data_IF_434209459720
#
_entry.id   IF_434209459720
#
_cell.length_a   1.000
_cell.length_b   1.000
_cell.length_c   1.000
_cell.angle_alpha   90.00
_cell.angle_beta   90.00
_cell.angle_gamma   90.00
#
_symmetry.space_group_name_H-M   'P 1'
#
loop_
_entity.id
_entity.type
_entity.pdbx_description
1 polymer ?
#
# COMPACT_ATOMS: atom_id res chain seq x y z
N UNK A 1 -48.46 -17.17 -50.97
CA UNK A 1 -46.67 -17.22 -49.94
C UNK A 1 -46.61 -16.84 -48.60
N UNK A 2 -46.57 -17.47 -47.88
CA UNK A 2 -46.71 -17.26 -46.57
C UNK A 2 -45.46 -16.22 -46.20
N UNK A 3 -45.71 -15.12 -45.88
CA UNK A 3 -44.17 -14.79 -44.92
C UNK A 3 -44.43 -14.86 -43.48
N UNK A 4 -43.25 -15.34 -43.22
CA UNK A 4 -42.44 -15.51 -42.11
C UNK A 4 -42.13 -14.76 -41.48
N UNK A 5 -42.88 -13.79 -40.32
CA UNK A 5 -42.09 -12.94 -39.44
C UNK A 5 -41.14 -13.70 -38.73
N UNK A 6 -40.21 -13.65 -38.42
CA UNK A 6 -39.56 -13.94 -37.23
C UNK A 6 -38.81 -12.58 -36.53
N UNK A 7 -39.63 -12.43 -35.62
CA UNK A 7 -39.51 -11.70 -34.47
C UNK A 7 -38.21 -11.93 -33.16
N UNK A 8 -37.06 -11.60 -33.37
CA UNK A 8 -36.06 -11.71 -32.35
C UNK A 8 -36.35 -10.56 -31.47
N UNK A 9 -36.47 -11.55 -30.93
CA UNK A 9 -36.80 -11.23 -29.28
C UNK A 9 -35.82 -10.94 -28.35
N UNK A 10 -34.33 -10.25 -28.86
CA UNK A 10 -33.48 -9.42 -27.98
C UNK A 10 -33.57 -9.08 -26.45
N UNK A 11 -33.12 -10.44 -25.97
CA UNK A 11 -32.88 -10.34 -24.14
C UNK A 11 -32.29 -9.44 -23.92
N UNK A 12 -32.00 -7.93 -23.21
CA UNK A 12 -31.54 -7.56 -22.27
C UNK A 12 -31.37 -7.68 -21.25
N UNK A 13 -30.29 -8.97 -21.27
CA UNK A 13 -29.58 -9.03 -19.80
C UNK A 13 -29.22 -7.72 -18.95
N UNK A 14 -29.72 -7.17 -17.95
CA UNK A 14 -28.96 -6.25 -17.59
C UNK A 14 -28.15 -6.65 -16.69
N UNK A 15 -26.70 -6.83 -16.66
CA UNK A 15 -25.69 -7.37 -15.64
C UNK A 15 -26.13 -5.44 -14.79
N UNK A 16 -26.73 -5.58 -13.77
CA UNK A 16 -26.67 -5.00 -12.30
C UNK A 16 -25.38 -5.41 -11.71
N UNK A 17 -24.41 -5.28 -12.43
CA UNK A 17 -22.59 -5.06 -11.69
C UNK A 17 -23.32 -3.87 -10.32
N UNK A 18 -23.55 -5.23 -9.45
CA UNK A 18 -23.07 -4.05 -8.35
C UNK A 18 -21.58 -3.98 -7.78
N UNK A 19 -20.96 -2.41 -7.90
CA UNK A 19 -19.75 -2.38 -7.64
C UNK A 19 -19.72 -2.58 -6.19
N UNK A 20 -19.00 -3.75 -5.83
CA UNK A 20 -18.94 -4.05 -4.54
C UNK A 20 -17.97 -2.89 -3.82
N UNK A 21 -18.45 -1.97 -3.25
CA UNK A 21 -17.51 -0.98 -2.70
C UNK A 21 -16.24 -2.17 -1.44
N UNK A 22 -14.92 -1.91 -1.74
CA UNK A 22 -14.15 -2.12 -1.44
C UNK A 22 -14.02 -1.76 -0.01
N UNK A 23 -14.24 -1.96 0.79
CA UNK A 23 -14.29 -1.30 2.32
C UNK A 23 -12.83 -2.16 3.05
N UNK A 24 -12.08 -1.46 3.67
CA UNK A 24 -10.90 -2.28 4.20
C UNK A 24 -11.77 -2.42 5.55
N UNK A 25 -11.58 -3.76 6.02
CA UNK A 25 -12.30 -4.35 7.40
C UNK A 25 -12.04 -3.77 8.35
N UNK A 26 -13.42 -3.50 9.21
CA UNK A 26 -12.77 -3.16 10.71
C UNK A 26 -11.74 -3.71 11.61
N UNK A 27 -11.16 -3.24 12.64
CA UNK A 27 -9.78 -3.88 13.42
C UNK A 27 -8.61 -4.13 12.03
N UNK A 28 -8.06 -3.66 10.81
CA UNK A 28 -7.64 -3.63 10.12
C UNK A 28 -6.49 -2.69 10.74
N UNK A 29 -5.09 -2.74 10.52
CA UNK A 29 -3.86 -2.30 11.28
C UNK A 29 -3.65 -1.22 9.81
N UNK A 30 -3.26 -0.37 9.61
CA UNK A 30 -2.88 0.53 8.41
C UNK A 30 -1.27 0.80 8.89
N UNK A 31 -0.50 0.45 8.85
CA UNK A 31 0.59 0.74 9.24
C UNK A 31 1.62 1.37 7.86
N UNK A 32 1.52 2.70 8.43
CA UNK A 32 2.20 4.27 7.34
C UNK A 32 3.76 4.66 8.32
N UNK A 33 4.57 4.59 6.69
CA UNK A 33 5.76 4.83 7.15
C UNK A 33 6.43 5.76 6.32
N UNK A 34 7.30 7.16 6.58
CA UNK A 34 7.92 7.71 5.51
C UNK A 34 9.00 8.07 6.13
N UNK A 35 10.07 8.04 5.13
CA UNK A 35 11.32 7.76 5.33
C UNK A 35 12.07 8.82 4.76
N UNK A 36 12.50 10.18 5.67
CA UNK A 36 13.53 10.93 4.94
C UNK A 36 15.48 10.07 4.49
N UNK A 37 16.18 10.18 2.94
CA UNK A 37 16.69 9.20 2.96
C UNK A 37 18.20 10.99 3.61
N UNK A 38 19.51 10.09 3.99
CA UNK A 38 20.30 10.99 3.98
C UNK A 38 21.01 11.35 2.82
N UNK A 39 20.17 10.83 1.43
CA UNK A 39 20.69 11.52 0.13
C UNK A 39 19.45 11.41 -0.96
N UNK A 40 18.67 12.82 -0.34
CA UNK A 40 17.65 12.81 -1.26
C UNK A 40 17.44 12.53 -2.76
N UNK A 41 18.78 13.01 -3.47
CA UNK A 41 18.80 13.20 -4.76
C UNK A 41 18.62 12.05 -5.45
N UNK A 42 19.49 11.14 -4.25
CA UNK A 42 20.18 10.10 -5.16
C UNK A 42 18.91 8.99 -5.29
N UNK A 43 19.04 8.68 -6.40
CA UNK A 43 17.97 7.83 -7.28
C UNK A 43 18.05 6.57 -7.07
N UNK A 44 19.71 6.03 -6.75
CA UNK A 44 20.10 4.75 -6.52
C UNK A 44 19.54 4.00 -5.05
N UNK A 45 19.80 5.28 -3.78
CA UNK A 45 19.62 5.30 -2.53
C UNK A 45 17.76 4.97 -2.31
N UNK A 46 17.37 5.42 -3.24
CA UNK A 46 15.96 5.62 -3.73
C UNK A 46 15.35 4.39 -3.81
N UNK A 47 15.81 3.72 -5.02
CA UNK A 47 15.66 2.67 -5.29
C UNK A 47 15.98 1.47 -4.18
N UNK A 48 17.20 1.12 -3.73
CA UNK A 48 17.49 0.22 -2.89
C UNK A 48 16.67 0.23 -1.60
N UNK A 49 16.24 1.33 -1.07
CA UNK A 49 15.35 1.01 0.10
C UNK A 49 13.91 0.62 -0.13
N UNK A 50 13.48 0.99 -1.76
CA UNK A 50 12.10 0.21 -2.12
C UNK A 50 12.46 -0.84 -2.20
N UNK A 51 13.46 -1.67 -3.06
CA UNK A 51 13.98 -2.68 -2.85
C UNK A 51 13.69 -3.54 -1.66
N UNK A 52 14.62 -2.95 -0.84
CA UNK A 52 14.27 -3.63 0.86
C UNK A 52 13.36 -3.38 1.51
N UNK A 53 12.41 -2.55 1.02
CA UNK A 53 11.20 -2.48 1.98
C UNK A 53 9.98 -3.71 1.17
N UNK A 54 9.96 -4.44 -0.43
CA UNK A 54 9.31 -5.35 -0.75
C UNK A 54 9.53 -6.59 -0.27
N UNK A 55 11.45 -6.61 0.34
CA UNK A 55 11.44 -7.66 0.53
C UNK A 55 10.21 -8.48 2.05
N UNK A 56 10.14 -7.48 2.79
CA UNK A 56 8.89 -7.83 3.85
C UNK A 56 7.95 -8.20 3.20
N UNK A 57 7.25 -8.15 2.38
CA UNK A 57 6.22 -8.64 1.84
C UNK A 57 6.38 -10.03 1.82
N UNK A 58 7.35 -10.90 1.94
CA UNK A 58 7.79 -12.08 2.67
C UNK A 58 7.46 -13.03 3.62
N UNK A 59 6.49 -11.83 4.92
CA UNK A 59 6.16 -11.99 5.96
C UNK A 59 5.08 -12.42 5.90
N UNK A 60 4.41 -13.47 6.31
CA UNK A 60 3.21 -13.90 6.64
C UNK A 60 1.90 -13.06 7.02
N UNK A 61 2.07 -12.22 8.19
CA UNK A 61 1.06 -11.84 8.77
C UNK A 61 1.23 -9.74 7.79
N UNK A 62 1.91 -10.29 6.96
CA UNK A 62 1.39 -8.65 5.89
C UNK A 62 0.33 -8.97 4.62
N UNK A 63 -0.68 -8.63 4.69
CA UNK A 63 -1.74 -8.67 4.10
C UNK A 63 -1.89 -8.15 2.43
N UNK A 64 -0.77 -6.73 2.40
CA UNK A 64 -0.67 -5.73 1.96
C UNK A 64 0.50 -4.73 2.04
N UNK A 65 1.27 -4.45 0.89
CA UNK A 65 2.36 -3.85 1.05
C UNK A 65 2.45 -2.51 -0.15
N UNK A 66 2.42 -1.86 -0.15
CA UNK A 66 3.06 -0.55 -1.22
C UNK A 66 3.84 0.01 -0.92
N UNK A 67 5.06 0.16 -1.46
CA UNK A 67 5.67 1.88 -1.58
C UNK A 67 5.39 2.87 -2.44
N UNK A 68 6.19 4.08 -2.00
CA UNK A 68 5.78 5.28 -2.73
C UNK A 68 6.36 6.40 -2.54
N UNK A 69 6.39 7.36 -3.48
CA UNK A 69 6.34 9.20 -3.60
C UNK A 69 5.78 9.62 -3.34
N UNK A 70 6.46 11.05 -2.99
CA UNK A 70 5.13 12.26 -2.65
C UNK A 70 4.25 12.56 -4.01
N UNK A 71 3.54 12.40 -3.90
CA UNK A 71 2.04 12.96 -4.75
C UNK A 71 2.59 14.17 -5.40
N UNK A 72 2.11 14.80 -6.51
CA UNK A 72 2.20 15.80 -7.07
C UNK A 72 1.01 16.24 -7.24
N UNK A 73 0.22 16.49 -5.85
CA UNK A 73 -0.72 17.28 -6.37
C UNK A 73 -0.76 18.72 -5.70
N UNK A 74 -1.83 19.31 -5.66
CA UNK A 74 -1.97 20.90 -5.46
C UNK A 74 -1.54 21.03 -4.23
N UNK A 75 -0.21 22.27 -4.05
CA UNK A 75 0.41 22.40 -2.95
C UNK A 75 -0.77 23.20 -2.22
N UNK A 76 -0.88 22.52 -0.77
CA UNK A 76 -1.54 23.41 0.52
C UNK A 76 -1.00 23.25 1.58
N UNK A 77 -1.01 23.94 2.66
CA UNK A 77 -0.24 23.93 3.69
C UNK A 77 -0.30 22.62 4.11
N UNK A 78 -1.78 22.14 4.55
CA UNK A 78 -1.60 20.71 5.21
C UNK A 78 -1.06 19.54 4.40
N UNK A 79 -0.38 20.14 3.29
CA UNK A 79 -0.23 19.11 2.20
C UNK A 79 1.33 18.54 2.96
N UNK A 80 2.27 17.78 3.65
CA UNK A 80 3.32 17.59 3.93
C UNK A 80 3.75 16.64 2.72
N UNK A 81 5.30 17.08 2.10
CA UNK A 81 5.58 16.49 1.08
C UNK A 81 7.29 16.32 0.93
N UNK A 82 7.74 16.88 2.11
CA UNK A 82 9.01 16.88 2.38
C UNK A 82 10.22 15.65 2.40
N UNK A 83 9.07 13.94 2.51
CA UNK A 83 9.69 13.33 2.41
C UNK A 83 10.11 12.44 1.12
N UNK A 84 10.98 11.53 1.08
CA UNK A 84 11.69 10.78 -0.21
C UNK A 84 10.90 9.68 -0.54
N UNK A 85 9.97 8.23 0.60
CA UNK A 85 10.02 7.30 0.78
C UNK A 85 9.12 6.69 1.47
N UNK A 86 7.83 6.13 1.19
CA UNK A 86 6.58 5.72 2.14
C UNK A 86 6.59 4.36 1.56
N UNK A 87 6.06 3.53 2.46
CA UNK A 87 5.97 2.32 2.65
C UNK A 87 4.45 2.19 3.28
N UNK A 88 3.38 1.53 2.66
CA UNK A 88 1.91 1.30 3.56
C UNK A 88 1.80 -0.15 3.43
N UNK A 89 1.78 -0.56 4.98
CA UNK A 89 1.26 -2.32 5.20
C UNK A 89 -0.10 -2.32 6.15
N UNK A 90 -0.55 -3.28 5.53
CA UNK A 90 -2.35 -3.66 6.11
C UNK A 90 -1.49 -5.21 7.24
N UNK A 91 -2.11 -4.98 8.14
CA UNK A 91 -2.11 -6.24 8.98
C UNK A 91 -3.83 -6.52 9.89
N UNK A 92 -4.16 -7.95 10.02
CA UNK A 92 -4.99 -7.90 10.08
C UNK A 92 -5.78 -7.59 11.83
N UNK A 93 -4.75 -7.49 12.33
CA UNK A 93 -4.34 -7.31 14.24
C UNK A 93 -3.34 -6.19 14.46
N UNK A 94 -3.07 -5.89 15.44
CA UNK A 94 -2.35 -5.28 16.35
C UNK A 94 -1.30 -6.87 16.73
N UNK A 95 -1.86 -7.31 16.67
CA UNK A 95 -0.72 -9.19 17.09
C UNK A 95 -0.34 -9.71 15.83
N UNK A 96 -0.75 -9.48 15.06
CA UNK A 96 0.57 -9.68 13.36
C UNK A 96 1.16 -8.41 13.58
N UNK A 97 0.94 -7.31 13.55
CA UNK A 97 1.92 -5.75 13.60
C UNK A 97 3.04 -6.21 14.34
N UNK A 98 2.90 -7.03 15.81
CA UNK A 98 3.93 -6.98 16.46
C UNK A 98 4.92 -8.41 16.48
N UNK A 99 4.74 -9.26 15.10
CA UNK A 99 5.16 -10.38 14.61
C UNK A 99 5.71 -9.74 13.79
N UNK A 100 5.70 -9.23 12.88
CA UNK A 100 6.04 -8.35 11.81
C UNK A 100 7.37 -7.51 12.64
N UNK A 101 7.00 -6.54 13.37
CA UNK A 101 8.00 -5.72 13.99
C UNK A 101 8.94 -6.97 15.05
N UNK A 102 8.97 -7.98 14.79
CA UNK A 102 9.72 -8.87 16.07
C UNK A 102 10.51 -9.66 14.41
N UNK A 103 9.95 -9.68 13.67
CA UNK A 103 10.41 -10.83 12.49
C UNK A 103 11.74 -10.54 12.21
N UNK A 104 12.64 -11.83 12.31
CA UNK A 104 13.83 -11.44 11.60
C UNK A 104 13.75 -11.07 10.33
N UNK A 105 13.20 -11.10 9.24
CA UNK A 105 13.36 -10.13 8.01
C UNK A 105 13.30 -8.64 7.81
N UNK A 106 12.20 -8.05 9.14
CA UNK A 106 12.38 -6.74 9.37
C UNK A 106 13.56 -6.62 10.02
N UNK A 107 13.78 -7.00 10.84
CA UNK A 107 15.25 -7.08 12.06
C UNK A 107 16.57 -7.32 10.36
N UNK A 108 16.53 -7.91 9.75
CA UNK A 108 17.62 -7.78 8.36
C UNK A 108 17.44 -6.73 7.57
N UNK A 109 16.17 -6.48 7.38
CA UNK A 109 15.92 -5.36 6.75
C UNK A 109 16.48 -4.09 7.43
N UNK A 110 16.33 -3.75 8.44
CA UNK A 110 16.70 -2.33 9.39
C UNK A 110 18.08 -2.26 9.53
N UNK A 111 19.16 -3.80 9.60
CA UNK A 111 20.50 -3.81 10.02
C UNK A 111 21.19 -3.52 8.26
N UNK A 112 20.65 -4.08 7.22
CA UNK A 112 21.25 -3.33 5.73
C UNK A 112 20.59 -2.22 5.35
N UNK A 113 19.14 -1.87 5.18
CA UNK A 113 18.97 -0.50 4.90
C UNK A 113 18.83 0.83 5.76
N UNK A 114 19.34 0.48 6.74
CA UNK A 114 18.57 1.46 8.12
C UNK A 114 20.12 2.92 7.67
N UNK A 115 20.97 2.84 7.04
CA UNK A 115 22.02 3.42 7.10
C UNK A 115 21.70 4.80 5.64
N UNK A 116 20.37 4.28 4.90
CA UNK A 116 20.03 5.01 3.72
C UNK A 116 18.78 6.43 4.38
N UNK A 117 18.17 6.36 5.02
CA UNK A 117 17.62 7.09 6.11
C UNK A 117 18.15 7.83 7.07
N UNK A 118 17.73 9.50 7.37
CA UNK A 118 17.93 9.96 8.70
C UNK A 118 16.91 10.27 9.16
N UNK A 119 15.65 10.05 8.87
CA UNK A 119 14.97 10.51 9.82
C UNK A 119 13.83 9.49 9.49
N UNK A 120 13.30 8.96 10.11
CA UNK A 120 11.50 7.53 9.60
C UNK A 120 10.87 8.12 10.74
N UNK A 121 9.26 7.94 10.33
CA UNK A 121 8.16 8.52 10.48
C UNK A 121 6.96 7.56 10.86
N UNK A 122 6.33 7.04 11.32
CA UNK A 122 5.42 5.56 11.46
C UNK A 122 4.12 6.24 11.98
N UNK A 123 3.36 5.90 11.23
CA UNK A 123 1.63 5.62 11.54
C UNK A 123 0.79 4.49 11.31
N UNK A 124 0.63 4.03 12.79
CA UNK A 124 -0.47 3.23 12.96
C UNK A 124 -1.97 3.53 12.98
N UNK A 125 -2.67 3.03 12.42
CA UNK A 125 -3.94 3.31 12.17
C UNK A 125 -5.11 2.13 12.72
N UNK A 126 -5.71 2.18 13.12
CA UNK A 126 -6.84 1.08 13.36
C UNK A 126 -7.81 1.33 12.82
N UNK A 127 -8.83 0.67 11.24
CA UNK A 127 -9.85 0.74 11.14
C UNK A 127 -10.87 0.80 11.89
N UNK A 128 -11.86 1.58 12.14
CA UNK A 128 -13.39 1.31 13.12
C UNK A 128 -14.67 0.53 12.17
#
# INVERSE_FOLDING_TARGET
>A
MKKYIFLFAVLFIGYNGFAQEATVPSGTIIHQVFFWLEHPDSMEDKAALKEGLETLGGIREVQMLATGEPASTMKREVVVSDWDVSETMYFESTEDQDVYQNHPLHQAFIKEYGHLWKKVVVYDIRID
#
